data_IF_647813730614
#
_entry.id   IF_647813730614
#
_cell.length_a   1.000
_cell.length_b   1.000
_cell.length_c   1.000
_cell.angle_alpha   90.00
_cell.angle_beta   90.00
_cell.angle_gamma   90.00
#
_symmetry.space_group_name_H-M   'P 1'
#
loop_
_entity.id
_entity.type
_entity.pdbx_description
1 polymer ?
#
# COMPACT_ATOMS: atom_id res chain seq x y z
N UNK A 1 8.82 4.25 -21.95
CA UNK A 1 7.32 4.34 -22.06
C UNK A 1 6.81 2.67 -21.83
N UNK A 2 5.72 2.44 -20.76
CA UNK A 2 6.78 1.30 -20.36
C UNK A 2 5.58 0.35 -20.46
N UNK A 3 5.83 -0.62 -20.34
CA UNK A 3 4.62 -1.88 -20.89
C UNK A 3 3.39 -1.84 -19.93
N UNK A 4 3.42 -1.27 -18.88
CA UNK A 4 2.51 -0.82 -17.96
C UNK A 4 1.48 0.22 -18.85
N UNK A 5 2.26 1.14 -19.54
CA UNK A 5 1.09 1.87 -19.62
C UNK A 5 0.75 1.27 -20.62
N UNK A 6 1.07 1.24 -22.28
CA UNK A 6 0.60 -0.14 -23.12
C UNK A 6 -0.66 -1.07 -22.88
N UNK A 7 -0.26 -1.64 -21.81
CA UNK A 7 -1.47 -2.28 -20.93
C UNK A 7 -2.58 -1.60 -20.35
N UNK A 8 -2.47 -0.87 -19.73
CA UNK A 8 -3.18 0.07 -19.41
C UNK A 8 -4.06 1.22 -20.34
N UNK A 9 -3.17 1.52 -21.40
CA UNK A 9 -4.28 1.89 -22.47
C UNK A 9 -4.88 1.06 -23.27
N UNK A 10 -4.77 -0.35 -23.39
CA UNK A 10 -5.71 -1.79 -23.75
C UNK A 10 -6.66 -1.73 -22.79
N UNK A 11 -6.41 -1.97 -21.42
CA UNK A 11 -7.42 -1.89 -20.44
C UNK A 11 -8.48 -0.55 -20.43
N UNK A 12 -7.98 0.77 -20.31
CA UNK A 12 -8.83 1.77 -20.55
C UNK A 12 -9.71 2.09 -21.32
N UNK A 13 -8.98 1.61 -22.98
CA UNK A 13 -9.47 1.55 -24.18
C UNK A 13 -11.09 0.26 -24.03
N UNK A 14 -10.65 -1.10 -23.26
CA UNK A 14 -11.92 -1.75 -23.31
C UNK A 14 -12.49 -1.48 -21.87
N UNK A 15 -12.38 -0.83 -21.16
CA UNK A 15 -13.22 -0.28 -19.56
C UNK A 15 -14.00 1.19 -19.92
N UNK A 16 -13.33 1.76 -20.70
CA UNK A 16 -14.12 2.89 -21.23
C UNK A 16 -15.30 2.42 -21.98
N UNK A 17 -14.85 1.98 -23.01
CA UNK A 17 -15.96 1.03 -23.65
C UNK A 17 -16.95 0.24 -23.37
N UNK A 18 -17.05 -0.30 -22.21
CA UNK A 18 -17.86 -1.26 -21.02
C UNK A 18 -18.35 0.27 -20.44
N UNK A 19 -18.07 0.69 -19.84
CA UNK A 19 -18.17 2.10 -18.61
C UNK A 19 -18.96 3.21 -19.21
N UNK A 20 -19.16 3.60 -20.51
CA UNK A 20 -19.65 3.94 -21.15
C UNK A 20 -20.99 4.31 -21.94
N UNK A 21 -21.30 2.87 -21.77
CA UNK A 21 -22.94 2.25 -22.17
C UNK A 21 -23.88 2.28 -20.85
N UNK A 22 -23.33 2.51 -19.27
CA UNK A 22 -24.11 2.59 -18.45
C UNK A 22 -23.88 3.32 -17.57
N UNK A 23 -24.53 5.07 -18.16
CA UNK A 23 -24.92 6.13 -17.51
C UNK A 23 -26.37 5.96 -17.59
N UNK A 24 -27.54 5.60 -16.98
CA UNK A 24 -28.75 5.81 -17.28
C UNK A 24 -29.03 6.99 -16.77
N UNK A 25 -29.19 8.05 -18.16
CA UNK A 25 -29.87 9.30 -17.90
C UNK A 25 -31.34 9.13 -17.62
N UNK A 26 -32.01 9.20 -16.90
CA UNK A 26 -33.11 8.83 -16.33
C UNK A 26 -34.22 10.27 -17.19
N UNK A 27 -34.42 10.27 -18.15
CA UNK A 27 -35.51 11.40 -18.82
C UNK A 27 -36.57 10.35 -19.40
N UNK A 28 -37.71 11.35 -19.39
CA UNK A 28 -38.79 10.33 -19.80
C UNK A 28 -39.16 10.68 -20.89
N UNK A 29 -39.81 9.77 -22.03
CA UNK A 29 -40.79 10.04 -22.71
C UNK A 29 -40.21 10.34 -23.91
N UNK A 30 -39.58 9.29 -24.81
CA UNK A 30 -39.69 9.19 -26.16
C UNK A 30 -38.88 7.92 -26.79
N UNK A 31 -39.97 6.48 -26.69
CA UNK A 31 -39.56 5.36 -26.95
C UNK A 31 -39.52 5.38 -28.41
N UNK A 32 -38.75 4.52 -28.75
CA UNK A 32 -39.08 3.85 -30.66
C UNK A 32 -37.24 3.86 -31.12
N UNK A 33 -37.05 4.82 -31.09
CA UNK A 33 -35.99 5.63 -32.28
C UNK A 33 -34.21 5.44 -31.90
N UNK A 34 -34.13 4.89 -30.81
CA UNK A 34 -32.30 5.19 -30.39
C UNK A 34 -31.67 3.77 -30.57
N UNK A 35 -32.39 2.26 -30.77
CA UNK A 35 -32.14 1.00 -30.74
C UNK A 35 -31.13 0.78 -32.06
N UNK A 36 -31.66 1.25 -33.02
CA UNK A 36 -30.88 1.08 -34.77
C UNK A 36 -29.33 1.60 -34.80
N UNK A 37 -28.77 2.61 -33.98
CA UNK A 37 -27.56 3.58 -34.20
C UNK A 37 -26.86 2.22 -33.39
N UNK A 38 -27.04 2.12 -32.11
CA UNK A 38 -26.08 1.62 -31.29
C UNK A 38 -25.95 -0.24 -32.13
N UNK A 39 -26.85 -0.98 -33.02
CA UNK A 39 -26.48 -2.10 -33.72
C UNK A 39 -25.25 -1.79 -34.53
N UNK A 40 -25.31 -0.65 -35.35
CA UNK A 40 -24.86 -0.89 -36.79
C UNK A 40 -23.38 -0.26 -35.95
N UNK A 41 -22.64 0.43 -34.70
CA UNK A 41 -21.25 1.30 -33.77
C UNK A 41 -20.86 -0.53 -33.28
N UNK A 42 -21.54 -1.64 -32.87
CA UNK A 42 -20.75 -2.83 -33.06
C UNK A 42 -20.44 -3.17 -33.94
N UNK A 43 -21.39 -3.51 -34.56
CA UNK A 43 -20.44 -4.13 -36.02
C UNK A 43 -19.41 -3.60 -36.58
N UNK A 44 -19.43 -2.26 -36.45
CA UNK A 44 -17.96 -1.70 -37.19
C UNK A 44 -16.82 -1.93 -36.58
N UNK A 45 -16.99 -2.01 -35.03
CA UNK A 45 -16.14 -2.34 -34.15
C UNK A 45 -15.45 -3.95 -34.15
N UNK A 46 -16.32 -5.39 -34.55
CA UNK A 46 -15.85 -6.40 -34.73
C UNK A 46 -15.72 -7.15 -35.94
N UNK A 47 -15.69 -6.35 -37.01
CA UNK A 47 -14.74 -5.73 -38.34
C UNK A 47 -12.94 -5.45 -38.46
N UNK A 48 -13.31 -4.47 -37.68
CA UNK A 48 -11.67 -3.86 -37.01
C UNK A 48 -10.74 -5.17 -36.10
N UNK A 49 -11.34 -5.98 -35.45
CA UNK A 49 -10.62 -6.35 -34.69
C UNK A 49 -10.02 -7.59 -35.92
N UNK A 50 -11.34 -8.24 -36.42
CA UNK A 50 -10.82 -9.55 -37.20
C UNK A 50 -9.28 -9.15 -37.84
N UNK A 51 -9.73 -8.12 -37.97
CA UNK A 51 -8.03 -7.35 -39.60
C UNK A 51 -7.12 -7.21 -38.80
N UNK A 52 -7.26 -7.14 -37.52
CA UNK A 52 -6.17 -6.29 -36.15
C UNK A 52 -5.69 -7.59 -36.06
N UNK A 53 -6.12 -9.06 -35.19
CA UNK A 53 -6.15 -9.97 -35.05
C UNK A 53 -5.35 -11.27 -35.84
N UNK A 54 -5.87 -10.72 -37.13
CA UNK A 54 -4.72 -11.55 -38.42
C UNK A 54 -3.88 -10.62 -39.19
N UNK A 55 -3.57 -9.75 -38.88
CA UNK A 55 -2.07 -8.58 -39.01
C UNK A 55 -1.02 -9.12 -37.89
N UNK A 56 -1.37 -9.32 -36.88
CA UNK A 56 -1.18 -9.71 -35.49
C UNK A 56 -0.20 -11.13 -35.61
N UNK A 57 1.61 -10.98 -35.70
CA UNK A 57 2.44 -12.26 -35.57
C UNK A 57 1.69 -13.15 -34.18
N UNK A 58 1.96 -14.30 -34.17
CA UNK A 58 0.89 -15.32 -32.88
C UNK A 58 1.64 -14.84 -32.16
N UNK A 59 3.28 -14.88 -31.89
CA UNK A 59 4.10 -14.70 -31.16
C UNK A 59 3.95 -13.78 -30.08
N UNK A 60 2.95 -12.39 -30.34
CA UNK A 60 2.83 -11.50 -29.48
C UNK A 60 1.30 -11.68 -28.58
N UNK A 61 0.73 -12.23 -28.97
CA UNK A 61 -0.22 -13.50 -28.36
C UNK A 61 0.57 -14.25 -27.10
N UNK A 62 1.31 -15.30 -27.37
CA UNK A 62 2.00 -15.65 -26.40
C UNK A 62 2.98 -15.08 -25.52
N UNK A 63 3.59 -13.42 -25.50
CA UNK A 63 4.27 -12.62 -25.05
C UNK A 63 3.10 -12.05 -23.83
N UNK A 64 2.43 -11.59 -24.49
CA UNK A 64 0.96 -10.75 -23.93
C UNK A 64 1.00 -12.22 -22.56
N UNK A 65 0.66 -13.23 -22.84
CA UNK A 65 -0.09 -13.99 -22.29
C UNK A 65 0.91 -14.56 -20.87
N UNK A 66 2.12 -14.12 -21.42
CA UNK A 66 3.67 -14.65 -20.60
C UNK A 66 3.42 -13.27 -19.41
N UNK A 67 3.61 -12.62 -20.03
CA UNK A 67 3.56 -11.12 -19.34
C UNK A 67 2.10 -11.29 -18.72
N UNK A 68 0.84 -11.10 -18.90
CA UNK A 68 -0.24 -11.34 -18.15
C UNK A 68 0.19 -12.51 -16.73
N UNK A 69 -0.02 -13.61 -17.29
CA UNK A 69 0.31 -14.84 -15.84
C UNK A 69 1.32 -14.11 -14.89
N UNK A 70 2.70 -13.87 -15.45
CA UNK A 70 3.89 -13.19 -14.87
C UNK A 70 3.59 -12.39 -13.98
N UNK A 71 2.43 -11.31 -14.45
CA UNK A 71 2.24 -10.31 -13.18
C UNK A 71 0.89 -10.57 -12.09
N UNK A 72 0.39 -11.58 -12.64
CA UNK A 72 -0.64 -12.24 -11.59
C UNK A 72 0.32 -13.42 -10.64
N UNK A 73 1.06 -13.62 -10.73
CA UNK A 73 2.05 -13.94 -9.72
C UNK A 73 3.03 -13.77 -8.93
N UNK A 74 3.76 -12.46 -9.38
CA UNK A 74 4.81 -11.75 -9.00
C UNK A 74 4.20 -10.92 -8.15
N UNK A 75 3.03 -9.85 -8.58
CA UNK A 75 2.25 -9.18 -7.94
C UNK A 75 2.25 -9.91 -6.36
N UNK A 76 1.63 -10.08 -5.80
CA UNK A 76 1.44 -10.78 -5.18
C UNK A 76 2.85 -10.52 -4.17
N UNK A 77 3.95 -11.45 -4.62
CA UNK A 77 4.67 -11.75 -3.43
C UNK A 77 5.62 -10.83 -3.44
N UNK A 78 5.87 -9.82 -4.66
CA UNK A 78 6.33 -8.45 -4.13
C UNK A 78 6.04 -7.61 -3.16
N UNK A 79 4.54 -7.53 -3.07
CA UNK A 79 3.55 -7.05 -1.91
C UNK A 79 4.03 -7.55 -0.61
N UNK A 80 4.13 -8.81 -0.47
CA UNK A 80 4.77 -9.56 0.69
C UNK A 80 6.37 -9.28 1.12
N UNK A 81 6.66 -9.46 -0.07
CA UNK A 81 8.13 -8.54 0.33
C UNK A 81 8.06 -7.12 1.01
N UNK A 82 7.80 -6.25 0.76
CA UNK A 82 7.36 -4.99 0.66
C UNK A 82 7.05 -5.09 2.24
N UNK A 83 5.94 -5.84 2.65
CA UNK A 83 5.51 -5.41 3.60
C UNK A 83 6.57 -6.07 5.07
N UNK A 84 6.92 -7.10 4.26
CA UNK A 84 7.73 -7.99 5.79
C UNK A 84 9.21 -7.07 5.58
N UNK A 85 9.99 -6.23 4.41
CA UNK A 85 10.80 -5.33 4.75
C UNK A 85 10.54 -3.56 5.48
N UNK A 86 9.18 -3.35 5.35
CA UNK A 86 8.86 -2.31 6.18
C UNK A 86 8.90 -2.88 7.63
N UNK A 87 7.86 -4.18 8.10
CA UNK A 87 8.11 -4.69 9.57
C UNK A 87 9.15 -5.01 10.04
N UNK A 88 10.26 -5.15 9.13
CA UNK A 88 11.75 -5.01 10.19
C UNK A 88 12.32 -4.22 10.35
N UNK A 89 12.06 -3.04 9.40
CA UNK A 89 12.41 -1.59 9.56
C UNK A 89 12.03 -1.50 10.82
N UNK A 90 10.52 -1.21 11.13
CA UNK A 90 9.96 -0.48 12.34
C UNK A 90 10.43 -1.68 13.54
N UNK A 91 10.75 -2.93 13.71
CA UNK A 91 11.21 -3.67 14.49
C UNK A 91 12.91 -3.22 14.83
N UNK A 92 13.59 -2.77 14.01
CA UNK A 92 14.94 -2.44 13.56
C UNK A 92 14.52 -0.76 14.59
N UNK A 93 13.73 0.15 14.46
CA UNK A 93 13.89 1.46 14.85
C UNK A 93 13.60 0.84 16.32
N UNK A 94 12.82 0.37 16.94
CA UNK A 94 12.27 0.06 18.09
C UNK A 94 13.18 -0.49 19.11
N UNK A 95 14.23 -1.74 18.08
CA UNK A 95 15.41 -2.02 19.14
C UNK A 95 16.43 -1.08 19.49
N UNK A 96 16.55 -0.17 18.64
CA UNK A 96 17.99 0.84 18.64
C UNK A 96 16.63 1.79 19.69
N UNK A 97 15.68 2.23 19.92
CA UNK A 97 15.20 2.85 21.27
C UNK A 97 15.48 2.56 22.39
N UNK A 98 15.04 1.12 22.42
CA UNK A 98 15.29 -0.12 23.24
C UNK A 98 16.34 0.15 23.55
N UNK A 99 17.60 0.29 22.93
CA UNK A 99 19.02 0.21 23.91
C UNK A 99 19.48 1.10 24.00
N UNK A 100 18.89 3.07 23.70
CA UNK A 100 18.92 3.71 23.97
C UNK A 100 18.34 3.86 25.41
N UNK A 101 16.89 3.56 25.63
CA UNK A 101 16.65 4.26 26.96
C UNK A 101 17.31 2.87 27.88
N UNK A 102 17.61 1.57 27.44
CA UNK A 102 18.42 1.23 28.48
C UNK A 102 20.02 1.40 28.83
N UNK A 103 20.38 2.02 27.88
CA UNK A 103 22.10 3.07 28.23
C UNK A 103 21.29 4.55 29.20
N UNK A 104 20.36 4.81 28.84
CA UNK A 104 20.77 6.29 30.10
C UNK A 104 20.17 5.71 30.79
N UNK A 105 19.22 4.36 31.48
CA UNK A 105 18.83 3.51 32.88
C UNK A 105 19.91 3.19 33.42
N UNK A 106 21.22 2.95 33.04
CA UNK A 106 22.56 2.16 33.13
C UNK A 106 23.25 3.61 33.49
N UNK A 107 22.91 4.73 33.21
CA UNK A 107 24.03 6.15 33.58
C UNK A 107 22.98 6.32 34.84
N UNK A 108 21.56 6.37 34.60
CA UNK A 108 21.37 7.04 35.94
C UNK A 108 21.53 5.70 37.21
N UNK A 109 21.46 5.11 36.63
CA UNK A 109 21.81 3.84 38.09
C UNK A 109 23.54 3.98 38.60
N UNK A 110 24.44 4.07 38.05
CA UNK A 110 25.24 4.89 37.88
C UNK A 110 26.06 6.21 38.83
N UNK A 111 24.54 7.26 38.44
CA UNK A 111 24.95 8.31 38.81
C UNK A 111 24.40 8.34 40.71
N UNK A 112 23.24 7.64 40.66
CA UNK A 112 22.45 7.02 42.14
C UNK A 112 23.60 6.68 43.19
N UNK A 113 24.64 5.35 42.40
CA UNK A 113 25.33 4.92 43.20
C UNK A 113 27.01 5.97 43.26
N UNK A 114 26.75 7.08 42.69
CA UNK A 114 27.61 7.87 42.97
C UNK A 114 27.23 9.07 43.63
N UNK A 115 26.51 8.99 44.54
CA UNK A 115 25.13 10.37 45.53
C UNK A 115 25.89 11.25 44.84
N UNK A 116 25.80 11.81 43.78
CA UNK A 116 25.73 13.34 42.98
C UNK A 116 24.46 13.00 42.57
N UNK A 117 23.15 14.16 43.64
CA UNK A 117 22.47 14.48 43.82
C UNK A 117 21.39 15.33 42.96
N UNK A 118 22.65 16.82 42.46
CA UNK A 118 22.17 17.47 41.31
C UNK A 118 21.99 16.58 40.20
N UNK A 119 22.75 15.75 39.43
CA UNK A 119 23.17 14.91 38.32
C UNK A 119 21.88 14.16 38.37
N UNK A 120 21.62 13.71 39.31
CA UNK A 120 20.32 12.36 39.76
C UNK A 120 19.12 13.71 39.38
N UNK A 121 18.90 14.96 39.74
CA UNK A 121 17.31 15.54 39.58
C UNK A 121 17.80 15.86 38.08
N UNK A 122 18.75 16.55 37.67
CA UNK A 122 18.55 16.51 36.00
C UNK A 122 18.08 15.52 35.10
N UNK A 123 18.86 14.50 35.40
CA UNK A 123 18.53 12.97 34.79
C UNK A 123 17.04 12.87 34.78
N UNK A 124 16.37 12.83 35.95
CA UNK A 124 15.00 12.21 36.28
C UNK A 124 14.25 12.98 35.60
N UNK A 125 14.58 14.31 35.59
CA UNK A 125 13.52 15.43 34.58
C UNK A 125 13.60 15.37 33.16
N UNK A 126 15.55 15.56 32.30
CA UNK A 126 15.47 15.34 31.23
C UNK A 126 15.33 14.20 30.68
N UNK A 127 15.68 12.93 31.05
CA UNK A 127 15.68 11.35 30.49
C UNK A 127 14.30 10.93 30.50
N UNK A 128 14.34 10.69 31.99
CA UNK A 128 12.28 9.90 32.40
C UNK A 128 11.56 10.68 32.16
N UNK A 129 11.62 12.08 31.66
CA UNK A 129 10.59 13.12 32.07
C UNK A 129 9.71 13.26 33.68
N UNK A 130 10.53 12.50 34.55
CA UNK A 130 9.61 12.17 35.80
C UNK A 130 9.62 13.81 36.37
N UNK A 131 8.54 13.93 36.85
CA UNK A 131 7.74 15.21 37.13
C UNK A 131 7.69 15.33 38.86
N UNK A 132 9.05 16.13 39.48
CA UNK A 132 8.99 16.17 40.65
C UNK A 132 7.95 16.23 41.53
N UNK A 133 8.01 15.32 42.59
CA UNK A 133 6.64 15.69 42.98
C UNK A 133 6.73 16.78 43.79
N UNK A 134 4.83 17.11 44.15
CA UNK A 134 4.80 18.44 44.46
C UNK A 134 4.76 19.93 43.78
N UNK A 135 5.70 19.88 42.74
CA UNK A 135 5.24 20.78 41.99
C UNK A 135 4.52 21.03 41.10
N UNK A 136 3.57 21.51 41.27
CA UNK A 136 2.44 22.03 40.21
C UNK A 136 2.74 23.28 39.10
N UNK A 137 3.02 22.82 37.98
CA UNK A 137 3.22 23.59 36.82
C UNK A 137 1.95 24.44 36.35
N UNK A 138 1.87 25.66 36.68
CA UNK A 138 0.85 26.13 36.40
C UNK A 138 1.05 26.78 34.85
N UNK A 139 1.45 26.58 33.77
CA UNK A 139 1.37 27.26 32.18
C UNK A 139 0.88 28.26 31.93
N UNK A 140 1.44 29.51 32.99
CA UNK A 140 1.02 30.69 32.24
C UNK A 140 1.15 30.52 31.07
N UNK A 141 0.38 31.43 29.86
CA UNK A 141 0.64 31.16 28.60
C UNK A 141 1.67 32.68 28.36
N UNK A 142 2.31 33.26 29.06
CA UNK A 142 3.24 34.39 29.17
C UNK A 142 3.83 34.14 29.82
N UNK A 143 5.75 33.54 29.37
CA UNK A 143 6.61 33.78 30.40
C UNK A 143 6.75 32.48 31.36
N UNK A 144 7.74 32.01 31.90
CA UNK A 144 8.13 30.84 32.35
C UNK A 144 8.26 31.57 33.97
N UNK A 145 7.28 31.85 34.87
CA UNK A 145 7.84 31.67 36.36
C UNK A 145 7.89 30.86 37.49
N UNK A 146 8.73 30.56 38.18
CA UNK A 146 9.16 29.25 38.90
C UNK A 146 8.54 29.89 40.32
N UNK A 147 7.50 29.29 40.56
CA UNK A 147 7.17 29.59 41.99
C UNK A 147 6.88 28.33 42.89
N UNK A 148 7.73 28.24 43.90
CA UNK A 148 8.25 27.33 44.79
C UNK A 148 6.92 27.18 45.48
N UNK A 149 5.61 25.72 45.13
CA UNK A 149 5.06 25.95 46.32
C UNK A 149 5.69 25.04 47.28
N UNK A 150 5.23 25.78 48.73
CA UNK A 150 5.97 24.92 49.74
C UNK A 150 4.42 24.00 50.49
N UNK A 151 4.15 22.30 49.78
CA UNK A 151 3.37 22.18 50.37
C UNK A 151 3.88 20.95 51.25
N UNK A 152 3.64 20.88 52.64
CA UNK A 152 3.54 19.93 53.24
C UNK A 152 2.85 18.93 54.05
N UNK A 153 2.75 17.59 52.47
CA UNK A 153 2.12 16.68 53.45
C UNK A 153 3.36 15.32 52.11
N UNK A 154 3.77 14.44 53.52
CA UNK A 154 4.70 13.17 53.09
C UNK A 154 3.66 11.90 53.07
N UNK A 155 3.15 11.92 51.75
CA UNK A 155 2.36 10.84 51.62
C UNK A 155 3.53 9.53 50.84
N UNK A 156 4.47 8.76 51.19
CA UNK A 156 5.30 8.07 50.37
C UNK A 156 4.10 7.18 49.76
N UNK A 157 4.35 7.23 48.38
CA UNK A 157 3.83 5.86 47.34
C UNK A 157 3.82 6.85 45.42
N UNK A 158 4.87 7.41 45.28
CA UNK A 158 4.60 8.31 43.73
C UNK A 158 5.41 8.01 42.99
N UNK A 159 6.77 7.44 43.40
CA UNK A 159 7.29 6.65 42.55
C UNK A 159 6.76 5.19 41.55
N UNK A 160 6.33 4.43 42.42
CA UNK A 160 5.44 3.73 41.89
C UNK A 160 4.28 3.79 40.86
N UNK A 161 3.61 5.05 41.16
CA UNK A 161 2.49 5.47 40.30
C UNK A 161 3.43 6.19 38.91
N UNK A 162 4.28 6.76 38.85
CA UNK A 162 5.42 7.06 37.77
C UNK A 162 5.67 6.29 36.99
N UNK A 163 5.90 4.82 37.53
CA UNK A 163 6.31 4.01 36.61
C UNK A 163 5.23 3.00 36.18
N UNK A 164 3.90 3.41 36.74
CA UNK A 164 2.71 3.09 36.00
C UNK A 164 2.00 4.72 34.47
N UNK A 165 2.93 5.13 34.55
CA UNK A 165 2.84 5.53 33.17
C UNK A 165 2.91 4.54 32.61
N UNK A 166 2.31 3.81 31.31
CA UNK A 166 2.48 3.25 30.29
C UNK A 166 3.12 4.22 29.01
N UNK A 167 4.18 3.19 29.62
CA UNK A 167 5.15 3.84 28.17
C UNK A 167 4.21 3.69 26.87
N UNK A 168 4.02 4.82 26.03
CA UNK A 168 3.22 4.79 25.24
C UNK A 168 3.73 3.43 23.88
N UNK A 169 2.12 2.72 24.24
CA UNK A 169 2.98 1.24 23.40
C UNK A 169 3.37 1.72 22.05
N UNK A 170 4.73 1.22 21.89
CA UNK A 170 5.25 1.59 20.88
C UNK A 170 5.10 1.00 19.59
N UNK A 171 4.44 1.69 18.74
CA UNK A 171 4.01 1.48 17.54
C UNK A 171 2.72 2.70 17.32
N UNK A 172 1.76 2.93 18.12
CA UNK A 172 0.51 3.57 17.90
C UNK A 172 1.08 5.10 17.13
N UNK A 173 2.38 5.83 17.15
CA UNK A 173 2.65 6.74 15.88
C UNK A 173 3.37 6.40 14.71
N UNK A 174 3.58 5.32 14.52
CA UNK A 174 4.41 4.72 13.24
C UNK A 174 2.86 4.79 11.97
N UNK A 175 3.37 5.32 11.03
CA UNK A 175 2.31 5.84 10.34
C UNK A 175 1.79 4.75 9.48
N UNK A 176 0.91 3.76 9.22
CA UNK A 176 0.49 2.86 8.82
C UNK A 176 0.70 2.68 7.48
N UNK A 177 1.55 1.64 6.90
CA UNK A 177 2.19 1.49 5.28
C UNK A 177 1.01 1.75 4.21
N UNK A 178 0.90 2.86 4.06
CA UNK A 178 0.18 3.51 2.85
C UNK A 178 -0.13 2.26 2.03
N UNK A 179 -1.19 1.64 1.85
CA UNK A 179 -1.62 0.91 0.70
C UNK A 179 -1.46 0.93 -0.49
N UNK A 180 -0.44 0.95 -1.67
CA UNK A 180 -0.50 0.60 -2.92
C UNK A 180 -1.77 1.03 -3.74
N UNK A 181 -2.40 1.50 -3.81
CA UNK A 181 -4.42 1.63 -4.40
C UNK A 181 -4.01 1.42 -5.43
N UNK A 182 -3.25 0.81 -6.75
CA UNK A 182 -3.01 1.16 -8.07
C UNK A 182 -4.30 -0.08 -8.50
N UNK A 183 -5.08 0.23 -9.56
CA UNK A 183 -5.95 -0.87 -10.18
C UNK A 183 -5.11 -1.97 -10.42
N UNK A 184 -4.09 -2.10 -11.09
CA UNK A 184 -3.39 -3.60 -11.50
C UNK A 184 -3.34 -3.78 -10.18
N UNK A 185 -2.76 -3.71 -8.76
CA UNK A 185 -2.85 -4.54 -7.75
C UNK A 185 -3.96 -5.06 -7.32
N UNK A 186 -5.17 -4.27 -7.44
CA UNK A 186 -6.73 -4.17 -6.85
C UNK A 186 -7.04 -5.32 -7.70
N UNK A 187 -6.83 -5.45 -8.87
CA UNK A 187 -7.37 -6.79 -9.83
C UNK A 187 -6.55 -7.82 -9.86
N UNK A 188 -5.29 -7.76 -9.57
CA UNK A 188 -4.24 -9.18 -8.93
C UNK A 188 -4.34 -10.11 -7.51
N UNK A 189 -4.58 -8.72 -6.26
CA UNK A 189 -5.05 -8.97 -5.23
C UNK A 189 -6.79 -9.87 -5.01
N UNK A 190 -7.38 -9.17 -5.62
CA UNK A 190 -8.93 -10.09 -5.82
C UNK A 190 -9.02 -11.66 -6.13
N UNK A 191 -9.12 -12.52 -5.56
CA UNK A 191 -9.01 -13.84 -5.65
C UNK A 191 -10.09 -14.38 -6.75
N UNK A 192 -11.60 -13.44 -7.00
CA UNK A 192 -12.22 -13.82 -7.90
C UNK A 192 -11.51 -12.96 -8.85
N UNK A 193 -11.47 -11.98 -9.62
CA UNK A 193 -10.34 -11.17 -10.68
C UNK A 193 -9.22 -11.83 -10.70
N UNK A 194 -8.45 -12.80 -10.07
CA UNK A 194 -6.97 -13.32 -10.47
C UNK A 194 -7.63 -14.72 -11.26
N UNK A 195 -8.51 -15.10 -10.60
CA UNK A 195 -8.97 -16.22 -11.88
C UNK A 195 -9.29 -16.25 -12.73
N UNK A 196 -10.33 -14.74 -13.05
CA UNK A 196 -10.25 -14.44 -14.12
C UNK A 196 -8.88 -14.04 -15.33
N UNK A 197 -8.30 -13.64 -15.03
CA UNK A 197 -7.14 -13.13 -15.27
C UNK A 197 -6.31 -14.15 -15.80
N UNK A 198 -6.48 -15.45 -14.91
CA UNK A 198 -5.35 -16.58 -15.10
C UNK A 198 -6.24 -17.09 -16.44
N UNK A 199 -7.55 -17.36 -16.64
CA UNK A 199 -8.64 -17.90 -17.74
C UNK A 199 -8.29 -16.95 -18.67
N UNK A 200 -8.23 -15.79 -18.88
CA UNK A 200 -8.22 -14.92 -19.88
C UNK A 200 -6.94 -15.47 -20.05
N UNK A 201 -5.45 -14.96 -19.84
CA UNK A 201 -4.11 -15.29 -19.79
C UNK A 201 -3.86 -16.52 -20.45
N UNK A 202 -3.98 -17.61 -20.01
CA UNK A 202 -4.30 -19.09 -20.79
C UNK A 202 -4.72 -18.99 -21.88
N UNK A 203 -6.10 -18.85 -22.20
CA UNK A 203 -7.15 -18.36 -23.42
C UNK A 203 -6.12 -17.67 -24.33
N UNK A 204 -5.10 -16.48 -24.11
CA UNK A 204 -4.13 -15.94 -25.24
C UNK A 204 -3.16 -16.68 -25.29
N UNK A 205 -2.49 -17.49 -24.36
CA UNK A 205 -1.76 -18.63 -24.94
C UNK A 205 -2.36 -19.76 -25.55
N UNK A 206 -3.37 -20.67 -25.36
CA UNK A 206 -3.79 -21.19 -26.35
C UNK A 206 -4.09 -20.78 -27.35
N UNK A 207 -4.59 -19.53 -27.87
CA UNK A 207 -4.91 -18.66 -29.03
C UNK A 207 -3.55 -18.49 -30.02
N UNK A 208 -2.47 -18.16 -29.42
CA UNK A 208 -1.08 -18.37 -29.83
C UNK A 208 -0.15 -19.05 -29.99
N UNK A 209 -0.83 -20.34 -29.63
CA UNK A 209 -0.33 -21.56 -29.97
C UNK A 209 -0.52 -22.24 -30.58
N UNK A 210 -2.07 -22.02 -31.28
CA UNK A 210 -2.55 -22.13 -32.66
C UNK A 210 -2.27 -22.43 -34.04
N UNK A 211 -1.52 -23.04 -34.54
CA UNK A 211 -0.74 -23.35 -35.20
C UNK A 211 -1.24 -22.55 -36.63
N UNK A 212 -1.00 -21.29 -37.26
CA UNK A 212 -1.66 -20.96 -38.41
C UNK A 212 -0.82 -21.97 -39.62
N UNK A 213 -1.79 -23.17 -39.63
CA UNK A 213 -1.46 -24.07 -40.87
C UNK A 213 -1.91 -23.49 -42.37
N UNK A 214 -2.07 -22.00 -42.47
CA UNK A 214 -2.12 -22.00 -43.57
C UNK A 214 -1.23 -21.01 -44.31
N UNK A 215 -0.66 -22.03 -45.76
CA UNK A 215 -0.18 -21.38 -46.83
C UNK A 215 1.55 -21.70 -47.26
N UNK A 216 1.72 -22.72 -46.65
CA UNK A 216 2.86 -22.75 -47.69
C UNK A 216 2.64 -24.38 -48.46
N UNK A 217 1.64 -23.66 -49.82
CA UNK A 217 1.11 -24.33 -50.54
C UNK A 217 1.80 -23.56 -51.84
N UNK A 218 3.21 -23.98 -51.74
CA UNK A 218 3.90 -23.65 -52.84
C UNK A 218 3.50 -24.34 -54.31
N UNK A 219 2.94 -23.52 -54.82
CA UNK A 219 2.34 -24.08 -56.46
C UNK A 219 3.41 -24.20 -57.19
N UNK A 220 4.03 -25.98 -56.85
CA UNK A 220 5.32 -26.41 -57.87
C UNK A 220 4.44 -27.09 -58.55
N UNK A 221 3.52 -26.80 -59.52
CA UNK A 221 3.18 -27.43 -60.92
C UNK A 221 3.90 -26.43 -61.45
N UNK A 222 5.18 -26.96 -62.41
CA UNK A 222 5.67 -26.69 -64.07
C UNK A 222 5.39 -27.40 -64.62
#
# INVERSE_FOLDING_TARGET
MDFVDFAQVMMLMNACQVWSCVRPENIGGGMVRRTIIDLTMLRLRAISFERFVSAMPGWLFMLAAMAIIGAVLIVPQWLSCRELAWRAEVMKAQTQRLEDLHGRYIAFLDALNNEDLDLYEQLAFSELRLKPEGTNFVMVRNGLSYVPISSGHREGNSIERQLTVSMDVVGEEVEPLEPINTRLVRMTTKKKSRIVLLVMGLGCLVLGLWPSEHIYDNGDEA
#
